data_IF_651112286384
#
_entry.id   IF_651112286384
#
_cell.length_a   1.000
_cell.length_b   1.000
_cell.length_c   1.000
_cell.angle_alpha   90.00
_cell.angle_beta   90.00
_cell.angle_gamma   90.00
#
_symmetry.space_group_name_H-M   'P 1'
#
loop_
_entity.id
_entity.type
_entity.pdbx_description
1 polymer ?
#
# COMPACT_ATOMS: atom_id res chain seq x y z
N UNK A 1 10.45 1.71 4.08
CA UNK A 1 9.68 2.34 3.57
C UNK A 1 9.53 1.64 1.83
N UNK A 2 8.72 0.82 1.33
CA UNK A 2 8.99 0.61 0.19
C UNK A 2 9.70 1.16 -0.95
N UNK A 3 10.85 0.14 -1.44
CA UNK A 3 11.60 1.44 -2.38
C UNK A 3 10.97 0.77 -3.71
N UNK A 4 11.48 1.54 -5.29
CA UNK A 4 10.86 1.20 -6.30
C UNK A 4 11.38 -0.39 -6.48
N UNK A 5 12.68 -0.98 -6.37
CA UNK A 5 13.18 -2.23 -6.39
C UNK A 5 12.60 -2.90 -6.01
N UNK A 6 12.28 -2.82 -4.84
CA UNK A 6 11.01 -3.92 -3.63
C UNK A 6 9.70 -4.24 -4.34
N UNK A 7 8.96 -3.17 -4.65
CA UNK A 7 8.18 -2.95 -5.66
C UNK A 7 7.65 -3.79 -6.67
N UNK A 8 8.82 -4.11 -7.33
CA UNK A 8 9.03 -4.26 -8.89
C UNK A 8 9.58 -5.85 -8.46
N UNK A 9 10.08 -6.19 -7.39
CA UNK A 9 10.25 -7.32 -7.18
C UNK A 9 9.00 -8.05 -6.45
N UNK A 10 8.01 -7.48 -5.95
CA UNK A 10 6.88 -7.89 -5.45
C UNK A 10 5.76 -8.36 -6.90
N UNK A 11 6.32 -7.35 -7.57
CA UNK A 11 5.05 -7.47 -8.31
C UNK A 11 5.45 -8.35 -10.03
N UNK A 12 7.35 -8.61 -9.71
CA UNK A 12 7.62 -9.45 -10.71
C UNK A 12 7.95 -9.28 -11.72
N UNK A 13 8.31 -7.31 -11.83
CA UNK A 13 8.40 -7.05 -12.79
C UNK A 13 9.95 -6.72 -13.17
N UNK A 14 10.27 -7.24 -14.43
CA UNK A 14 12.29 -6.81 -15.03
C UNK A 14 11.89 -5.57 -15.45
N UNK A 15 11.22 -4.85 -16.38
CA UNK A 15 11.73 -4.11 -17.18
C UNK A 15 11.14 -2.78 -16.73
N UNK A 16 11.56 -1.76 -17.50
CA UNK A 16 11.61 -0.33 -17.07
C UNK A 16 9.97 0.59 -17.50
N UNK A 17 9.54 -0.23 -18.01
CA UNK A 17 8.47 0.45 -18.86
C UNK A 17 7.92 0.87 -17.67
N UNK A 18 7.34 0.23 -17.09
CA UNK A 18 6.60 0.32 -16.05
C UNK A 18 6.86 1.30 -14.40
N UNK A 19 8.00 1.56 -14.95
CA UNK A 19 8.60 2.06 -13.38
C UNK A 19 7.71 3.57 -13.03
N UNK A 20 7.87 4.13 -14.12
CA UNK A 20 7.10 5.74 -13.46
C UNK A 20 5.66 5.40 -13.05
N UNK A 21 4.63 4.34 -13.53
CA UNK A 21 3.83 3.61 -13.09
C UNK A 21 3.74 3.36 -11.82
N UNK A 22 4.71 2.34 -11.90
CA UNK A 22 4.84 1.65 -10.09
C UNK A 22 5.00 2.92 -9.20
N UNK A 23 5.95 4.13 -9.50
CA UNK A 23 6.31 4.66 -8.21
C UNK A 23 4.85 6.02 -7.96
N UNK A 24 4.52 6.25 -9.39
CA UNK A 24 3.15 6.54 -8.87
C UNK A 24 2.19 5.87 -8.15
N UNK A 25 1.80 4.54 -8.43
CA UNK A 25 1.25 3.79 -7.79
C UNK A 25 1.46 3.36 -6.35
N UNK A 26 2.73 3.56 -5.80
CA UNK A 26 3.62 3.67 -4.21
C UNK A 26 3.43 4.70 -3.37
N UNK A 27 3.23 6.31 -3.97
CA UNK A 27 2.78 7.01 -3.42
C UNK A 27 1.20 7.26 -3.18
N UNK A 28 0.46 6.78 -4.68
CA UNK A 28 -0.90 6.57 -4.27
C UNK A 28 -1.29 5.50 -2.96
N UNK A 29 -0.87 4.17 -3.09
CA UNK A 29 -0.83 3.45 -1.62
C UNK A 29 -0.23 3.96 -0.35
N UNK A 30 0.76 4.69 -0.05
CA UNK A 30 1.19 5.33 0.81
C UNK A 30 -0.28 6.65 1.33
N UNK A 31 -0.43 7.06 0.67
CA UNK A 31 -1.75 7.82 0.64
C UNK A 31 -2.87 7.48 0.83
N UNK A 32 -3.13 6.40 0.35
CA UNK A 32 -4.35 5.40 1.45
C UNK A 32 -4.01 5.12 2.41
N UNK A 33 -2.83 4.47 2.58
CA UNK A 33 -2.98 3.80 3.70
C UNK A 33 -2.36 4.74 4.77
N UNK A 34 -1.91 6.26 4.59
CA UNK A 34 -2.03 7.34 5.84
C UNK A 34 -3.97 7.31 5.91
N UNK A 35 -4.67 7.40 4.68
CA UNK A 35 -5.55 8.47 5.13
C UNK A 35 -6.29 6.91 5.62
N UNK A 36 -6.45 6.11 5.08
CA UNK A 36 -7.15 5.09 5.83
C UNK A 36 -7.06 4.59 7.29
N UNK A 37 -5.69 4.78 7.74
CA UNK A 37 -5.45 4.60 9.12
C UNK A 37 -5.06 5.47 9.93
N UNK A 38 -5.56 7.07 9.30
CA UNK A 38 -5.27 8.21 10.19
C UNK A 38 -4.33 8.57 11.19
N UNK A 39 -3.32 8.12 9.63
CA UNK A 39 -1.85 8.43 10.27
C UNK A 39 -1.30 9.36 9.71
N UNK A 40 -0.13 10.15 11.00
CA UNK A 40 0.86 11.29 10.51
C UNK A 40 2.18 10.34 10.07
N UNK A 41 3.63 11.54 9.85
CA UNK A 41 4.58 10.62 9.58
C UNK A 41 5.18 10.03 10.10
N UNK A 42 4.60 10.62 11.32
CA UNK A 42 5.33 9.73 12.98
C UNK A 42 4.55 7.88 13.29
N UNK A 43 3.62 8.47 12.91
CA UNK A 43 2.72 7.05 13.32
C UNK A 43 2.74 5.96 12.02
N UNK A 44 2.76 6.38 11.07
CA UNK A 44 3.32 5.49 9.80
C UNK A 44 5.16 4.99 9.82
N UNK A 45 5.78 5.63 10.41
CA UNK A 45 7.17 5.17 10.28
C UNK A 45 6.99 3.81 11.76
N UNK A 46 5.86 4.07 12.62
CA UNK A 46 6.32 3.88 14.14
C UNK A 46 5.71 1.92 13.72
N UNK A 47 4.10 1.82 12.86
CA UNK A 47 4.05 0.93 12.57
C UNK A 47 4.90 0.66 11.22
N UNK A 48 5.80 -0.05 10.88
CA UNK A 48 6.76 -0.09 9.77
C UNK A 48 5.76 -1.76 9.32
N UNK A 49 5.51 -2.59 10.25
CA UNK A 49 5.18 -4.31 9.76
C UNK A 49 3.76 -3.84 9.00
N UNK A 50 2.85 -3.16 9.69
CA UNK A 50 1.53 -3.07 9.15
C UNK A 50 1.56 -2.29 8.14
N UNK A 51 2.22 -0.82 8.55
CA UNK A 51 2.37 -0.29 7.15
C UNK A 51 2.58 -0.67 5.80
N UNK A 52 3.92 -1.53 6.12
CA UNK A 52 4.44 -2.74 4.58
C UNK A 52 3.29 -3.23 4.44
N UNK A 53 2.77 -4.24 5.38
CA UNK A 53 2.21 -5.00 4.38
C UNK A 53 0.38 -4.33 3.71
N UNK A 54 0.25 -3.36 4.48
CA UNK A 54 -0.94 -2.71 3.93
C UNK A 54 -0.36 -1.99 2.26
N UNK A 55 0.49 -0.99 2.62
CA UNK A 55 1.09 -1.13 1.37
C UNK A 55 1.24 -1.99 0.00
N UNK A 56 1.82 -3.04 0.38
CA UNK A 56 1.78 -4.01 -0.61
C UNK A 56 0.80 -4.48 -0.87
N UNK A 57 -0.82 -4.94 -0.36
CA UNK A 57 -1.18 -5.02 -0.68
C UNK A 57 -2.13 -4.08 -1.41
N UNK A 58 -2.22 -2.75 -1.09
CA UNK A 58 -2.63 -1.54 -1.96
C UNK A 58 -2.08 -1.54 -3.05
N UNK A 59 -1.12 -1.75 -3.41
CA UNK A 59 0.25 -1.53 -4.86
C UNK A 59 0.43 -2.87 -5.71
N UNK A 60 -0.21 -3.85 -5.23
CA UNK A 60 -0.60 -5.00 -5.69
C UNK A 60 -1.80 -5.26 -6.77
N UNK A 61 -2.85 -4.28 -5.59
CA UNK A 61 -4.34 -4.46 -6.32
C UNK A 61 -4.24 -3.24 -7.35
N UNK A 62 -3.72 -2.08 -6.83
CA UNK A 62 -3.62 -0.75 -8.01
C UNK A 62 -2.77 -1.06 -9.28
N UNK A 63 -2.01 -2.04 -9.25
CA UNK A 63 -1.06 -2.01 -10.41
C UNK A 63 -1.80 -3.36 -11.18
N UNK A 64 -2.74 -4.39 -10.25
CA UNK A 64 -3.93 -5.44 -11.14
C UNK A 64 -4.81 -4.37 -11.87
N UNK A 65 -5.26 -3.58 -10.91
CA UNK A 65 -6.69 -3.20 -11.37
C UNK A 65 -6.61 -1.86 -11.87
N UNK A 66 -5.28 -1.26 -12.71
CA UNK A 66 -4.42 0.03 -12.67
C UNK A 66 -6.11 0.36 -14.19
N UNK A 67 -6.44 -0.17 -14.74
CA UNK A 67 -7.64 0.47 -15.55
C UNK A 67 -8.77 0.93 -14.97
N UNK A 68 -9.21 0.41 -14.06
CA UNK A 68 -10.30 0.68 -13.43
C UNK A 68 -10.75 0.05 -11.45
N UNK A 69 -9.66 0.56 -10.74
CA UNK A 69 -10.23 0.24 -9.41
C UNK A 69 -11.08 0.45 -8.99
N UNK A 70 -11.22 -0.13 -7.92
CA UNK A 70 -12.53 0.08 -6.96
C UNK A 70 -12.00 0.54 -5.55
N UNK A 71 -11.82 1.60 -5.61
CA UNK A 71 -11.04 2.47 -4.27
C UNK A 71 -12.20 2.25 -3.14
N UNK A 72 -13.10 1.95 -2.99
CA UNK A 72 -14.51 1.83 -1.89
C UNK A 72 -13.72 0.16 -1.26
N UNK A 73 -13.74 -0.49 -1.96
CA UNK A 73 -13.42 -2.00 -1.49
C UNK A 73 -11.88 -1.97 -1.07
N UNK A 74 -11.00 -1.32 -1.90
CA UNK A 74 -9.56 -1.61 -1.82
C UNK A 74 -9.59 -0.72 0.28
N UNK A 75 -9.98 0.17 -0.21
CA UNK A 75 -10.35 1.29 1.66
C UNK A 75 -11.11 0.20 2.33
N UNK A 76 -11.89 -0.89 2.02
CA UNK A 76 -12.64 -1.25 3.16
C UNK A 76 -11.18 -2.53 3.28
N UNK A 77 -10.57 -3.29 2.50
CA UNK A 77 -9.98 -4.37 2.82
C UNK A 77 -8.72 -3.75 3.60
N UNK A 78 -7.85 -2.33 3.28
CA UNK A 78 -7.02 -1.24 4.19
C UNK A 78 -7.55 -1.47 5.49
N UNK A 79 -8.56 -1.18 5.71
CA UNK A 79 -9.00 -1.12 7.18
C UNK A 79 -9.21 -2.00 7.96
N UNK A 80 -8.92 -3.26 6.92
CA UNK A 80 -8.98 -4.66 7.94
C UNK A 80 -8.03 -4.72 8.60
N UNK A 81 -6.99 -4.45 7.53
CA UNK A 81 -5.30 -4.63 7.54
C UNK A 81 -5.27 -3.73 8.88
N UNK A 82 -5.47 -2.74 8.35
CA UNK A 82 -4.54 -1.86 9.50
C UNK A 82 -5.41 -1.79 11.29
N UNK A 83 -6.94 -1.99 10.77
CA UNK A 83 -6.97 -2.30 12.24
C UNK A 83 -7.24 -3.48 13.32
N UNK A 84 -7.29 -4.51 12.04
CA UNK A 84 -6.96 -5.88 12.28
C UNK A 84 -5.79 -6.20 13.61
N UNK A 85 -4.66 -5.30 12.67
CA UNK A 85 -3.37 -5.04 13.77
C UNK A 85 -3.13 -4.43 14.91
N UNK A 86 -4.31 -3.12 14.81
CA UNK A 86 -3.60 -2.02 16.00
C UNK A 86 -4.53 -2.96 17.03
N UNK A 87 -5.61 -3.50 16.62
CA UNK A 87 -6.87 -4.52 17.79
C UNK A 87 -6.43 -5.61 18.37
N UNK A 88 -5.12 -6.61 17.59
CA UNK A 88 -5.12 -7.83 17.59
C UNK A 88 -4.83 -8.28 19.29
N UNK A 89 -4.73 -7.18 19.60
CA UNK A 89 -4.67 -6.94 21.32
C UNK A 89 -5.39 -7.64 22.15
N UNK A 90 -6.48 -7.72 21.52
CA UNK A 90 -8.00 -8.00 22.62
C UNK A 90 -7.80 -9.66 22.43
#
# INVERSE_FOLDING_TARGET
MITLKEAKNYLRVDYEEDDSLIQNLLSTAKNLVMDVGRMDEDNFTKNEDTVRTAMIFALGYLYENRSNPDYQKLTLNLRSILFAQREGVM
#
